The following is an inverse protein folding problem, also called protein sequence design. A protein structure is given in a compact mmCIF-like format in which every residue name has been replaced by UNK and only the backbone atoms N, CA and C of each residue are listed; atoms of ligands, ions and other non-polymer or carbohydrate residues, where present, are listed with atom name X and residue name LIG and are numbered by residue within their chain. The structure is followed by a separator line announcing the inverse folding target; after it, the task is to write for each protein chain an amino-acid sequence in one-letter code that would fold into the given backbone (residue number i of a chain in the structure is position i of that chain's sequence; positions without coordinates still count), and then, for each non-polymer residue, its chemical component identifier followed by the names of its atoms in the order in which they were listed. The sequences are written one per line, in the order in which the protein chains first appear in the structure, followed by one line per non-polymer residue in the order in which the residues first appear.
data_IF_299545755103
#
_entry.id   IF_299545755103
#
_cell.length_a   1.000
_cell.length_b   1.000
_cell.length_c   1.000
_cell.angle_alpha   90.00
_cell.angle_beta   90.00
_cell.angle_gamma   90.00
#
_symmetry.space_group_name_H-M   'P 1'
#
loop_
_entity.id
_entity.type
_entity.pdbx_description
1 polymer ?
#
# COMPACT_ATOMS: atom_id res chain seq x y z
N UNK A 1 13.50 13.22 7.10
CA UNK A 1 12.05 13.47 7.38
C UNK A 1 11.40 13.52 6.27
N UNK A 2 10.23 13.09 5.59
CA UNK A 2 10.13 12.77 4.25
C UNK A 2 8.63 12.34 4.08
N UNK A 3 7.26 12.84 3.56
CA UNK A 3 6.15 12.45 2.85
C UNK A 3 6.08 11.07 1.79
N UNK A 4 5.83 10.58 1.95
CA UNK A 4 5.16 9.37 0.89
C UNK A 4 4.85 9.61 -0.51
N UNK A 5 3.60 10.31 -0.15
CA UNK A 5 2.82 11.42 -1.08
C UNK A 5 3.66 12.56 -1.86
N UNK A 6 5.02 13.25 -1.33
CA UNK A 6 5.87 13.77 -1.96
C UNK A 6 6.62 12.83 -2.94
N UNK A 7 6.18 13.47 -4.56
CA UNK A 7 6.84 12.89 -5.83
C UNK A 7 8.47 12.57 -5.40
N UNK A 8 8.91 14.48 -5.01
CA UNK A 8 10.35 14.37 -5.11
C UNK A 8 10.79 13.56 -4.01
N UNK A 9 10.66 13.42 -2.78
CA UNK A 9 11.03 12.50 -1.80
C UNK A 9 11.11 10.91 -2.36
N UNK A 10 9.88 10.78 -3.29
CA UNK A 10 10.07 8.90 -3.67
C UNK A 10 11.50 9.21 -4.83
N UNK A 11 11.24 10.32 -5.47
CA UNK A 11 12.73 10.47 -6.81
C UNK A 11 14.00 10.23 -5.73
N UNK A 12 13.79 11.00 -4.51
CA UNK A 12 15.49 11.24 -3.88
C UNK A 12 15.76 9.83 -3.16
N UNK A 13 14.70 8.83 -2.49
CA UNK A 13 15.17 7.95 -2.32
C UNK A 13 14.92 6.85 -2.59
N UNK A 14 14.72 6.83 -4.23
CA UNK A 14 14.49 5.15 -5.16
C UNK A 14 15.60 5.12 -5.94
N UNK A 15 16.65 5.16 -5.34
CA UNK A 15 18.18 5.19 -6.34
C UNK A 15 18.20 4.14 -7.18
N UNK A 16 19.56 4.57 -8.00
CA UNK A 16 19.55 3.33 -9.34
C UNK A 16 20.80 2.05 -8.70
N UNK A 17 20.74 2.39 -7.21
CA UNK A 17 20.89 1.08 -6.52
C UNK A 17 19.96 0.71 -5.87
N UNK A 18 19.31 0.76 -5.87
CA UNK A 18 17.63 0.50 -4.72
C UNK A 18 16.99 -0.74 -5.16
N UNK A 19 17.98 -1.76 -3.79
CA UNK A 19 17.64 -3.46 -4.76
C UNK A 19 16.44 -3.84 -4.00
N UNK A 20 15.93 -3.31 -3.17
CA UNK A 20 14.50 -3.41 -2.40
C UNK A 20 13.95 -2.27 -1.49
N UNK A 21 12.93 -2.10 -1.76
CA UNK A 21 11.87 -1.27 -0.64
C UNK A 21 10.80 -1.91 -0.08
N UNK A 22 11.14 -1.57 1.49
CA UNK A 22 9.73 -2.01 2.68
C UNK A 22 8.97 -0.99 2.92
N UNK A 23 7.76 -1.32 2.05
CA UNK A 23 6.92 -0.12 1.84
C UNK A 23 6.12 -0.34 3.43
N UNK A 24 5.67 0.52 4.13
CA UNK A 24 5.93 -0.01 5.84
C UNK A 24 4.89 1.37 6.40
N UNK A 25 4.75 2.43 5.69
CA UNK A 25 4.08 3.98 5.86
C UNK A 25 2.64 3.74 5.66
N UNK A 26 1.83 3.86 6.42
CA UNK A 26 0.19 3.99 6.24
C UNK A 26 -0.44 4.76 7.67
N UNK A 27 -1.56 5.34 7.03
CA UNK A 27 -2.01 5.67 8.19
C UNK A 27 -3.46 4.75 8.68
N UNK A 28 -3.46 4.46 10.11
CA UNK A 28 -4.03 3.40 10.24
C UNK A 28 -5.40 3.76 10.31
N UNK A 29 -5.80 2.27 10.41
CA UNK A 29 -8.03 1.85 10.02
C UNK A 29 -8.50 3.34 10.49
N UNK A 30 -8.39 3.55 11.89
CA UNK A 30 -9.34 4.53 12.36
C UNK A 30 -9.32 6.19 12.29
N UNK A 31 -7.84 5.93 12.17
CA UNK A 31 -7.75 7.50 11.41
C UNK A 31 -8.23 7.33 10.49
N UNK A 32 -8.02 6.30 8.81
CA UNK A 32 -8.29 6.38 7.85
C UNK A 32 -10.19 6.78 7.46
N UNK A 33 -10.67 6.26 8.41
CA UNK A 33 -12.17 6.47 8.34
C UNK A 33 -12.66 7.90 9.33
N UNK A 34 -11.77 8.05 10.10
CA UNK A 34 -11.66 9.52 10.36
C UNK A 34 -11.37 10.40 9.35
N UNK A 35 -10.65 10.21 8.51
CA UNK A 35 -10.56 10.92 7.85
C UNK A 35 -10.32 10.64 6.25
N UNK A 36 -11.09 10.56 5.45
CA UNK A 36 -10.96 9.52 4.31
C UNK A 36 -10.53 10.24 3.36
N UNK A 37 -9.48 11.29 3.08
CA UNK A 37 -8.96 12.27 2.05
C UNK A 37 -7.64 11.74 2.82
N UNK A 38 -7.65 11.67 3.70
CA UNK A 38 -5.73 11.53 4.60
C UNK A 38 -5.73 9.98 4.15
N UNK A 39 -6.84 9.20 4.46
CA UNK A 39 -6.18 7.83 4.13
C UNK A 39 -6.37 7.08 2.35
N UNK A 40 -6.94 8.13 1.26
CA UNK A 40 -6.87 7.72 0.45
C UNK A 40 -5.19 8.16 -0.37
N UNK A 41 -4.98 9.67 0.42
CA UNK A 41 -4.03 10.15 -0.21
C UNK A 41 -2.92 9.27 0.27
N UNK A 42 -2.37 8.66 1.35
CA UNK A 42 -1.15 7.95 2.12
C UNK A 42 -1.04 6.68 1.67
N UNK A 43 -3.15 6.08 1.93
CA UNK A 43 -2.29 4.29 1.82
C UNK A 43 -2.77 4.02 0.83
N UNK A 44 -3.47 4.54 -0.74
CA UNK A 44 -3.71 4.42 -2.00
C UNK A 44 -2.82 5.39 -2.64
N UNK A 45 -2.92 6.60 -3.02
CA UNK A 45 -2.31 7.15 -4.10
C UNK A 45 -0.66 7.02 -4.00
N UNK A 46 -0.37 7.47 -2.28
CA UNK A 46 1.39 7.40 -2.15
C UNK A 46 1.59 5.92 -2.23
N UNK A 47 1.06 5.04 -1.95
CA UNK A 47 1.54 3.26 -2.59
C UNK A 47 1.43 2.97 -4.27
N UNK A 48 0.62 3.73 -4.57
CA UNK A 48 0.74 3.89 -6.26
C UNK A 48 1.70 4.57 -6.86
N UNK A 49 2.08 5.93 -6.47
CA UNK A 49 3.07 6.48 -6.69
C UNK A 49 4.38 5.66 -6.44
N UNK A 50 4.49 5.35 -5.54
CA UNK A 50 6.05 4.31 -5.18
C UNK A 50 6.37 3.66 -6.08
N UNK A 51 4.88 2.47 -6.30
CA UNK A 51 4.89 1.27 -7.06
C UNK A 51 5.38 2.17 -8.57
N UNK A 52 5.00 3.53 -9.49
CA UNK A 52 5.19 3.67 -10.22
C UNK A 52 6.83 4.15 -10.58
N UNK A 53 7.34 5.06 -9.38
CA UNK A 53 9.05 5.50 -9.03
C UNK A 53 9.14 3.91 -8.96
N UNK A 54 9.06 3.03 -8.52
CA UNK A 54 9.77 1.83 -8.93
C UNK A 54 10.25 0.58 -10.09
N UNK A 55 8.47 1.27 -10.87
CA UNK A 55 8.63 0.69 -12.36
C UNK A 55 9.52 1.61 -13.03
N UNK A 56 9.69 2.81 -13.06
CA UNK A 56 10.44 3.58 -14.08
C UNK A 56 11.64 3.51 -13.74
N UNK A 57 12.55 2.99 -12.68
CA UNK A 57 14.03 2.81 -12.22
C UNK A 57 14.53 1.74 -13.43
N UNK A 58 14.00 1.14 -14.72
CA UNK A 58 14.72 0.15 -15.33
C UNK A 58 14.62 -0.89 -14.36
N UNK A 59 15.20 -1.10 -13.47
CA UNK A 59 16.14 -2.40 -12.61
C UNK A 59 15.26 -2.87 -12.12
N UNK A 60 13.60 -1.92 -11.19
CA UNK A 60 12.98 -2.89 -10.67
C UNK A 60 13.07 -3.24 -9.00
N UNK A 61 13.26 -2.40 -8.53
CA UNK A 61 13.56 -2.80 -7.43
C UNK A 61 12.52 -4.32 -6.34
N UNK A 62 12.67 -4.54 -5.29
CA UNK A 62 11.94 -5.89 -5.15
C UNK A 62 11.27 -4.60 -4.16
N UNK A 63 9.63 -4.29 -3.89
CA UNK A 63 8.42 -4.00 -3.16
C UNK A 63 8.59 -5.00 -2.07
N UNK A 64 8.53 -5.12 -0.67
CA UNK A 64 8.23 -5.69 0.33
C UNK A 64 7.28 -4.59 0.77
N UNK A 65 5.82 -5.24 0.67
CA UNK A 65 4.47 -4.52 0.92
C UNK A 65 3.69 -4.94 2.42
N UNK A 66 3.33 -4.14 3.41
CA UNK A 66 2.41 -4.66 4.38
C UNK A 66 1.06 -4.28 4.39
N UNK A 67 0.34 -5.27 4.05
CA UNK A 67 -1.02 -5.33 3.93
C UNK A 67 -1.48 -5.35 5.34
N UNK A 68 -3.18 -6.23 5.41
CA UNK A 68 -3.10 -5.97 6.51
C UNK A 68 -4.64 -7.23 6.34
N UNK A 69 -4.71 -7.61 7.62
CA UNK A 69 -6.32 -8.97 7.53
C UNK A 69 -7.31 -7.82 7.45
N UNK A 70 -7.24 -6.50 7.08
CA UNK A 70 -8.57 -6.17 7.10
C UNK A 70 -9.11 -5.86 5.78
N UNK A 71 -8.40 -6.16 4.54
CA UNK A 71 -8.48 -7.03 3.22
C UNK A 71 -9.66 -7.71 3.15
N UNK A 72 -10.20 -8.66 4.16
CA UNK A 72 -10.96 -9.43 4.62
C UNK A 72 -12.08 -8.78 5.62
N UNK A 73 -13.37 -9.48 5.46
CA UNK A 73 -14.31 -9.18 5.81
C UNK A 73 -15.79 -9.81 5.57
N UNK A 74 -16.86 -9.52 6.39
CA UNK A 74 -18.23 -10.32 5.98
C UNK A 74 -17.92 -11.49 6.67
N UNK A 75 -18.72 -12.72 6.01
CA UNK A 75 -18.59 -13.58 6.85
C UNK A 75 -17.47 -14.42 6.21
N UNK A 76 -16.56 -14.82 7.20
CA UNK A 76 -15.27 -15.26 6.73
C UNK A 76 -15.38 -17.05 7.64
N UNK A 77 -14.53 -17.95 6.90
CA UNK A 77 -14.50 -19.28 7.48
C UNK A 77 -13.57 -18.98 8.83
N UNK A 78 -13.21 -20.40 9.18
CA UNK A 78 -12.78 -20.37 10.55
C UNK A 78 -11.08 -19.88 10.23
N UNK A 79 -10.73 -20.48 9.20
CA UNK A 79 -9.05 -20.19 9.11
C UNK A 79 -9.32 -19.26 7.40
N UNK A 80 -8.63 -18.18 7.60
CA UNK A 80 -8.54 -17.76 6.65
C UNK A 80 -7.29 -18.06 5.69
N UNK A 81 -7.16 -18.59 4.15
CA UNK A 81 -5.96 -19.03 3.43
C UNK A 81 -6.10 -18.23 2.38
N UNK A 82 -4.54 -18.77 1.67
CA UNK A 82 -4.36 -17.51 1.12
C UNK A 82 -5.02 -17.17 -0.60
N UNK A 83 -5.88 -18.17 -1.06
CA UNK A 83 -7.00 -18.08 -1.69
C UNK A 83 -8.51 -17.85 -1.66
N UNK A 84 -8.10 -16.83 -0.48
CA UNK A 84 -9.84 -15.93 0.35
C UNK A 84 -10.01 -14.91 -0.33
N UNK A 85 -10.95 -14.91 -0.70
CA UNK A 85 -11.40 -13.71 -1.49
C UNK A 85 -11.18 -12.35 -0.95
N UNK A 86 -10.94 -11.48 -1.35
CA UNK A 86 -10.69 -9.96 -0.31
C UNK A 86 -12.01 -9.34 -0.64
N UNK A 87 -12.28 -9.11 0.59
CA UNK A 87 -13.82 -8.80 0.87
C UNK A 87 -13.79 -7.14 1.76
N UNK A 88 -12.95 -6.27 1.76
CA UNK A 88 -12.61 -5.42 2.88
C UNK A 88 -14.21 -4.79 3.16
N UNK A 89 -14.32 -4.24 4.20
CA UNK A 89 -15.17 -3.70 5.15
C UNK A 89 -15.14 -2.35 5.29
N UNK A 90 -14.04 -1.66 5.18
CA UNK A 90 -13.16 -0.70 5.46
C UNK A 90 -13.15 0.21 4.42
N UNK A 91 -12.87 1.55 4.40
CA UNK A 91 -11.52 2.31 3.31
C UNK A 91 -10.22 1.91 3.62
N UNK A 92 -9.74 1.66 4.75
CA UNK A 92 -8.58 1.23 4.50
C UNK A 92 -8.15 -0.30 4.52
N UNK A 93 -9.15 -1.29 4.41
CA UNK A 93 -9.29 -2.31 3.93
C UNK A 93 -9.19 -2.32 2.50
N UNK A 94 -9.92 -1.14 2.13
CA UNK A 94 -9.94 -1.12 0.46
C UNK A 94 -8.68 -0.65 -0.11
N UNK A 95 -8.19 0.37 0.67
CA UNK A 95 -6.81 1.08 0.21
C UNK A 95 -5.97 -0.43 -0.37
N UNK A 96 -5.51 -0.84 1.14
CA UNK A 96 -4.49 -1.93 1.01
C UNK A 96 -5.25 -2.63 0.35
N UNK A 97 -6.31 -3.54 -0.16
CA UNK A 97 -6.51 -4.10 -1.26
C UNK A 97 -6.91 -4.25 -2.38
N UNK A 98 -6.50 -2.94 -2.73
CA UNK A 98 -6.24 -2.20 -4.20
C UNK A 98 -4.84 -2.24 -4.16
N UNK A 99 -3.98 -1.42 -3.48
CA UNK A 99 -2.66 -1.24 -3.63
C UNK A 99 -1.68 -3.20 -3.56
N UNK A 100 -2.35 -4.00 -3.15
CA UNK A 100 -1.78 -5.72 -3.08
C UNK A 100 -2.14 -6.28 -4.79
N UNK A 101 -3.15 -5.77 -5.47
CA UNK A 101 -3.60 -5.92 -6.62
C UNK A 101 -3.07 -5.05 -7.58
N UNK A 102 -2.24 -4.06 -7.68
CA UNK A 102 -1.14 -3.55 -8.04
C UNK A 102 0.05 -3.94 -8.23
N UNK A 103 0.19 -4.29 -6.89
CA UNK A 103 1.51 -4.87 -6.44
C UNK A 103 2.14 -6.13 -7.46
N UNK A 104 0.59 -7.52 -7.40
CA UNK A 104 0.86 -8.50 -7.65
C UNK A 104 1.35 -8.41 -9.21
#
# INVERSE_FOLDING_TARGET
QGDIADPAVLEALIGADTAAVFHLAAIVSGQAEADFDLGMRINLDASRALLEACRQRGHRPRVVFTSSVAVYGGALPETVRDDTALNPQSSYGTQKAIAELLLA
#
